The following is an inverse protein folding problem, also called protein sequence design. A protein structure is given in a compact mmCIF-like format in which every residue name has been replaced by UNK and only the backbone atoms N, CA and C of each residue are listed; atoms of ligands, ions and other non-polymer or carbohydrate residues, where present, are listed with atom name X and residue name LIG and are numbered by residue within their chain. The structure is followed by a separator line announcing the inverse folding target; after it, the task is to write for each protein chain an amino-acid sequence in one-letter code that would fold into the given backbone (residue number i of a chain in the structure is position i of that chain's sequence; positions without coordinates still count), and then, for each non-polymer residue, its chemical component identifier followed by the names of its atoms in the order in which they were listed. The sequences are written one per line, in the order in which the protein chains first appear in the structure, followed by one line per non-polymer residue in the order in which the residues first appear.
data_IF_847160756277
#
_entry.id   IF_847160756277
#
_cell.length_a   1.000
_cell.length_b   1.000
_cell.length_c   1.000
_cell.angle_alpha   90.00
_cell.angle_beta   90.00
_cell.angle_gamma   90.00
#
_symmetry.space_group_name_H-M   'P 1'
#
loop_
_entity.id
_entity.type
_entity.pdbx_description
1 polymer ?
#
# COMPACT_ATOMS: atom_id res chain seq x y z
N UNK A 1 26.75 14.85 3.92
CA UNK A 1 26.23 14.65 2.04
C UNK A 1 25.65 12.95 2.19
N UNK A 2 24.80 13.06 2.04
CA UNK A 2 24.26 11.12 2.25
C UNK A 2 24.12 10.37 0.81
N UNK A 3 24.46 9.41 0.91
CA UNK A 3 24.53 8.19 -0.38
C UNK A 3 23.55 7.85 -0.56
N UNK A 4 22.82 8.47 -2.11
CA UNK A 4 21.50 7.42 -2.44
C UNK A 4 22.61 6.23 -2.96
N UNK A 5 21.87 5.21 -2.92
CA UNK A 5 22.12 4.11 -3.67
C UNK A 5 21.18 3.38 -4.81
N UNK A 6 21.27 3.46 -6.38
CA UNK A 6 20.39 2.89 -7.05
C UNK A 6 20.99 1.35 -7.18
N UNK A 7 20.24 0.50 -7.39
CA UNK A 7 20.47 -1.00 -7.93
C UNK A 7 21.91 -1.21 -8.05
N UNK A 8 22.75 -2.11 -7.47
CA UNK A 8 24.08 -2.86 -8.35
C UNK A 8 23.27 -4.00 -8.50
N UNK A 9 23.61 -4.61 -9.27
CA UNK A 9 24.09 -5.76 -10.25
C UNK A 9 25.21 -6.56 -9.90
N UNK A 10 25.54 -6.75 -8.53
CA UNK A 10 27.05 -7.75 -8.55
C UNK A 10 26.52 -8.86 -7.84
N UNK A 11 26.87 -10.05 -8.24
CA UNK A 11 26.83 -11.64 -7.74
C UNK A 11 27.94 -11.36 -6.50
N UNK A 12 27.13 -12.59 -5.69
CA UNK A 12 28.45 -12.51 -4.31
C UNK A 12 29.03 -13.70 -4.69
N UNK A 13 30.52 -13.34 -4.46
CA UNK A 13 31.30 -14.82 -4.83
C UNK A 13 31.17 -15.12 -3.39
N UNK A 14 31.17 -16.88 -3.00
CA UNK A 14 31.57 -17.51 -2.58
C UNK A 14 31.83 -17.43 -0.85
N UNK A 15 31.75 -17.47 -0.19
CA UNK A 15 32.51 -18.23 1.06
C UNK A 15 32.08 -19.45 2.42
N UNK A 16 32.78 -20.15 2.24
CA UNK A 16 33.16 -21.65 2.82
C UNK A 16 32.43 -21.64 4.14
N UNK A 17 31.97 -22.74 4.77
CA UNK A 17 32.15 -23.54 5.80
C UNK A 17 32.63 -23.02 7.39
N UNK A 18 31.58 -23.36 8.17
CA UNK A 18 32.00 -23.79 9.51
C UNK A 18 30.89 -25.39 9.69
N UNK A 19 31.37 -25.95 10.09
CA UNK A 19 31.12 -27.33 10.69
C UNK A 19 31.26 -27.19 11.89
N UNK A 20 29.48 -27.42 13.03
CA UNK A 20 29.43 -27.18 14.38
C UNK A 20 29.06 -28.40 14.80
N UNK A 21 29.76 -29.45 15.55
CA UNK A 21 29.21 -30.74 16.08
C UNK A 21 28.00 -30.65 17.06
N UNK A 22 26.96 -31.02 16.65
CA UNK A 22 25.96 -31.50 17.65
C UNK A 22 26.20 -32.94 18.71
N UNK A 23 26.58 -32.79 19.88
CA UNK A 23 26.31 -33.77 20.70
C UNK A 23 25.01 -34.05 20.89
N UNK A 24 24.94 -35.48 21.10
CA UNK A 24 23.88 -36.40 21.10
C UNK A 24 23.70 -36.42 23.05
N UNK A 25 22.78 -36.52 23.74
CA UNK A 25 22.65 -36.44 25.27
C UNK A 25 21.91 -37.37 25.04
N UNK A 26 22.21 -38.95 25.58
CA UNK A 26 20.86 -39.92 26.26
C UNK A 26 20.46 -39.29 27.26
N UNK A 27 18.32 -39.91 27.48
CA UNK A 27 18.03 -39.98 28.43
C UNK A 27 17.97 -41.42 29.17
N UNK A 28 17.88 -41.86 30.29
CA UNK A 28 17.58 -42.79 30.96
C UNK A 28 15.71 -42.75 31.22
N UNK A 29 15.26 -43.95 31.06
CA UNK A 29 13.82 -44.05 31.40
C UNK A 29 13.69 -44.44 32.67
N UNK A 30 12.61 -43.98 33.61
CA UNK A 30 12.42 -44.69 34.70
C UNK A 30 10.32 -44.51 35.04
N UNK A 31 10.08 -45.06 35.62
CA UNK A 31 8.91 -45.24 36.39
C UNK A 31 7.34 -44.33 36.33
N UNK A 32 7.04 -45.84 35.96
CA UNK A 32 5.39 -45.02 35.83
C UNK A 32 4.67 -44.88 37.58
N UNK A 33 4.64 -43.70 37.90
CA UNK A 33 3.49 -43.60 39.29
C UNK A 33 1.76 -43.13 38.83
N UNK A 34 0.93 -43.60 38.99
CA UNK A 34 -0.36 -43.19 39.25
C UNK A 34 -1.28 -41.53 38.38
N UNK A 35 -1.93 -42.05 37.75
CA UNK A 35 -3.02 -40.92 37.05
C UNK A 35 -4.08 -40.62 38.58
N UNK A 36 -3.71 -39.12 39.26
CA UNK A 36 -4.92 -38.53 39.51
C UNK A 36 -5.53 -37.65 38.94
N UNK A 37 -6.98 -37.74 38.85
CA UNK A 37 -7.94 -37.29 37.80
C UNK A 37 -8.35 -36.29 38.29
N UNK A 38 -7.35 -35.03 38.00
CA UNK A 38 -8.04 -33.13 38.04
C UNK A 38 -9.18 -33.38 37.06
N UNK A 39 -10.09 -32.92 37.82
CA UNK A 39 -11.50 -32.23 37.63
C UNK A 39 -11.11 -31.47 36.45
N UNK A 40 -11.70 -31.50 35.18
CA UNK A 40 -11.59 -30.71 33.92
C UNK A 40 -12.24 -29.09 34.36
N UNK A 41 -11.72 -28.38 34.56
CA UNK A 41 -12.19 -26.71 34.77
C UNK A 41 -12.23 -25.96 32.90
N UNK A 42 -13.53 -26.40 32.56
CA UNK A 42 -13.32 -26.09 30.90
C UNK A 42 -13.15 -24.62 31.51
N UNK A 43 -11.45 -23.85 31.15
CA UNK A 43 -11.16 -22.74 30.77
C UNK A 43 -11.96 -22.20 29.94
N UNK A 44 -13.42 -21.10 30.39
CA UNK A 44 -13.83 -20.87 28.58
C UNK A 44 -12.91 -19.24 28.00
N UNK A 45 -12.81 -19.99 26.54
CA UNK A 45 -11.88 -19.01 26.30
C UNK A 45 -12.60 -17.76 26.03
N UNK A 46 -11.96 -16.89 27.07
CA UNK A 46 -12.18 -15.17 27.12
C UNK A 46 -11.94 -14.69 25.86
N UNK A 47 -13.56 -14.39 25.15
CA UNK A 47 -13.57 -14.29 24.06
C UNK A 47 -12.86 -12.21 23.98
N UNK A 48 -12.01 -12.48 23.18
CA UNK A 48 -10.94 -11.86 23.10
C UNK A 48 -11.56 -9.89 22.74
N UNK A 49 -11.70 -9.25 23.04
CA UNK A 49 -12.63 -8.03 23.16
C UNK A 49 -11.90 -7.32 22.02
N UNK A 50 -12.51 -7.28 20.91
CA UNK A 50 -12.18 -6.45 19.55
C UNK A 50 -11.95 -5.43 20.05
N UNK A 51 -10.55 -4.74 19.40
CA UNK A 51 -10.02 -3.42 19.53
C UNK A 51 -10.51 -2.50 19.16
N UNK A 52 -11.29 -2.56 17.80
CA UNK A 52 -11.85 -2.27 17.26
C UNK A 52 -13.61 -1.15 17.79
N UNK A 53 -13.44 0.22 17.84
CA UNK A 53 -14.86 0.65 18.43
C UNK A 53 -15.30 1.01 17.01
N UNK A 54 -16.59 1.01 17.33
CA UNK A 54 -17.91 1.53 16.34
C UNK A 54 -16.99 2.93 15.47
N UNK A 55 -17.40 2.69 14.06
CA UNK A 55 -17.18 4.33 13.32
C UNK A 55 -18.15 5.15 13.75
N UNK A 56 -17.96 6.66 14.04
CA UNK A 56 -18.80 7.81 14.87
C UNK A 56 -18.90 9.01 13.72
N UNK A 57 -19.48 8.77 12.22
CA UNK A 57 -19.84 9.47 11.48
C UNK A 57 -19.76 10.75 11.75
N UNK A 58 -19.53 12.00 10.95
CA UNK A 58 -20.17 13.20 11.75
C UNK A 58 -21.42 13.46 10.74
N UNK A 59 -22.06 14.21 11.28
CA UNK A 59 -23.53 14.28 11.10
C UNK A 59 -23.90 15.37 10.45
N UNK A 60 -22.80 16.20 9.78
CA UNK A 60 -22.93 17.31 9.24
C UNK A 60 -23.39 16.95 7.53
N UNK A 61 -24.36 17.66 6.80
CA UNK A 61 -24.97 17.36 5.68
C UNK A 61 -23.58 17.74 4.76
N UNK A 62 -23.34 17.18 3.28
CA UNK A 62 -22.47 17.28 2.31
C UNK A 62 -22.87 18.86 2.13
N UNK A 63 -21.99 19.68 1.74
CA UNK A 63 -21.67 21.06 0.94
C UNK A 63 -22.59 20.93 -0.57
N UNK A 64 -22.93 21.75 -0.78
CA UNK A 64 -23.99 22.28 -1.93
C UNK A 64 -23.59 21.30 -3.19
N UNK A 65 -22.17 22.19 -3.24
CA UNK A 65 -21.56 22.18 -4.44
C UNK A 65 -20.16 21.17 -4.45
N UNK A 66 -20.80 20.09 -4.72
CA UNK A 66 -20.11 18.82 -5.03
C UNK A 66 -18.94 18.94 -6.42
N UNK A 67 -17.91 18.79 -6.34
CA UNK A 67 -16.83 18.87 -7.28
C UNK A 67 -17.35 17.54 -7.77
N UNK A 68 -16.87 17.55 -9.58
CA UNK A 68 -17.02 16.69 -10.26
C UNK A 68 -15.94 15.65 -10.65
N UNK A 69 -17.19 14.08 -10.15
CA UNK A 69 -16.22 13.06 -10.05
C UNK A 69 -15.87 12.76 -8.70
N UNK A 70 -16.14 13.63 -7.70
CA UNK A 70 -16.35 13.45 -6.07
C UNK A 70 -16.80 12.72 -5.46
N UNK A 71 -16.58 12.31 -4.63
CA UNK A 71 -18.08 11.73 -3.35
C UNK A 71 -17.56 12.51 -1.80
N UNK A 72 -18.41 12.67 -1.06
CA UNK A 72 -18.63 13.39 -0.16
C UNK A 72 -18.34 12.41 1.29
N UNK A 73 -17.17 12.49 2.08
CA UNK A 73 -16.66 11.90 3.05
C UNK A 73 -17.01 12.37 4.03
N UNK A 74 -18.10 11.58 4.87
CA UNK A 74 -18.43 12.87 6.02
C UNK A 74 -17.58 13.39 7.06
N UNK A 75 -16.31 12.40 7.40
CA UNK A 75 -15.22 11.89 8.58
C UNK A 75 -15.99 11.34 9.70
N UNK A 76 -15.27 11.99 10.95
CA UNK A 76 -16.01 11.17 12.10
C UNK A 76 -14.60 10.40 12.83
N UNK A 77 -15.02 9.75 13.77
CA UNK A 77 -13.93 9.03 15.34
C UNK A 77 -14.20 7.32 14.06
N UNK A 78 -13.22 7.05 14.03
CA UNK A 78 -13.16 5.75 13.98
C UNK A 78 -12.16 5.02 14.19
N UNK A 79 -12.07 3.19 14.50
CA UNK A 79 -10.47 3.15 14.81
C UNK A 79 -9.80 2.77 13.39
N UNK A 80 -8.66 2.91 13.31
CA UNK A 80 -7.40 3.01 12.39
C UNK A 80 -6.56 2.25 12.65
N UNK A 81 -6.16 1.49 11.57
CA UNK A 81 -4.43 0.25 11.79
C UNK A 81 -5.97 -1.14 11.76
N UNK A 82 -4.69 -2.19 11.67
CA UNK A 82 -4.85 -3.41 11.39
C UNK A 82 -4.55 -4.50 12.87
N UNK A 83 -5.51 -4.98 12.87
CA UNK A 83 -4.85 -6.63 14.20
C UNK A 83 -4.58 -7.76 13.02
N UNK A 84 -2.93 -8.42 13.79
CA UNK A 84 -2.42 -9.33 13.38
C UNK A 84 -3.52 -10.14 13.35
N UNK A 85 -3.58 -11.15 12.06
CA UNK A 85 -4.56 -11.97 11.88
C UNK A 85 -4.71 -13.30 12.84
N UNK A 86 -5.28 -13.97 13.30
CA UNK A 86 -5.62 -15.33 14.11
C UNK A 86 -5.12 -16.55 13.15
N UNK A 87 -5.09 -16.70 12.16
CA UNK A 87 -4.59 -17.99 10.93
C UNK A 87 -5.00 -17.14 9.39
N UNK A 88 -4.19 -17.70 8.96
CA UNK A 88 -3.94 -17.68 7.60
C UNK A 88 -3.64 -16.53 6.05
N UNK A 89 -2.95 -15.43 7.07
CA UNK A 89 -2.36 -14.35 6.66
C UNK A 89 -0.98 -14.40 5.80
N UNK A 90 -0.37 -14.14 4.86
CA UNK A 90 1.02 -13.67 4.43
C UNK A 90 1.43 -13.65 5.36
N UNK A 91 1.91 -14.72 5.80
CA UNK A 91 3.51 -14.90 6.43
C UNK A 91 4.90 -15.13 6.22
N UNK A 92 4.70 -14.58 4.45
CA UNK A 92 6.02 -14.68 4.43
C UNK A 92 7.12 -13.98 4.85
N UNK A 93 7.66 -14.64 5.32
CA UNK A 93 9.16 -14.24 6.36
C UNK A 93 9.82 -12.89 6.53
N UNK A 94 9.44 -12.10 5.21
CA UNK A 94 10.02 -10.78 5.86
C UNK A 94 9.05 -9.47 5.70
N UNK A 95 7.44 -9.86 5.28
CA UNK A 95 6.48 -9.03 5.16
C UNK A 95 5.08 -9.12 5.97
N UNK A 96 5.71 -8.88 7.07
CA UNK A 96 4.44 -9.21 8.10
C UNK A 96 3.85 -7.83 7.60
N UNK A 97 2.39 -7.61 6.79
CA UNK A 97 2.07 -6.33 6.57
C UNK A 97 1.12 -6.14 7.50
N UNK A 98 0.90 -6.20 8.57
CA UNK A 98 0.63 -5.47 9.47
C UNK A 98 1.09 -5.42 10.83
N UNK A 99 2.75 -5.27 11.05
CA UNK A 99 2.71 -5.10 11.68
C UNK A 99 3.49 -2.91 11.89
N UNK A 100 3.54 -2.71 10.97
CA UNK A 100 3.60 -1.01 11.45
C UNK A 100 2.35 -0.37 10.91
N UNK A 101 1.32 -1.52 10.92
CA UNK A 101 -0.35 -0.75 11.29
C UNK A 101 -0.78 -1.14 12.73
N UNK A 102 -0.07 -1.35 13.81
CA UNK A 102 -0.21 -1.73 15.12
C UNK A 102 0.52 -0.27 15.98
N UNK A 103 -0.29 -0.50 17.05
CA UNK A 103 -1.70 -0.58 17.56
C UNK A 103 -3.34 -0.52 16.71
N UNK A 104 -4.30 -0.79 16.92
CA UNK A 104 -5.50 -0.26 16.11
C UNK A 104 -5.46 1.09 17.33
N UNK A 105 -5.73 1.98 16.93
CA UNK A 105 -6.06 3.47 17.68
C UNK A 105 -7.17 4.14 17.57
N UNK A 106 -7.83 5.36 17.81
CA UNK A 106 -8.87 6.27 17.39
C UNK A 106 -8.26 7.34 16.61
N UNK A 107 -8.91 8.17 15.76
CA UNK A 107 -8.45 8.69 14.94
C UNK A 107 -9.99 9.55 14.66
N UNK A 108 -9.99 10.94 14.46
CA UNK A 108 -10.85 11.65 13.84
C UNK A 108 -10.72 12.17 12.10
N UNK A 109 -11.45 12.44 11.69
CA UNK A 109 -11.04 13.36 10.84
C UNK A 109 -12.07 13.87 10.45
N UNK A 110 -12.03 15.14 9.91
CA UNK A 110 -12.97 16.42 9.43
C UNK A 110 -13.48 15.83 7.82
N UNK A 111 -14.98 16.49 7.26
CA UNK A 111 -15.30 15.81 6.04
C UNK A 111 -14.76 16.67 4.97
N UNK A 112 -14.71 15.69 4.19
CA UNK A 112 -13.91 15.98 2.59
C UNK A 112 -14.86 15.41 1.49
N UNK A 113 -14.15 15.97 -0.20
CA UNK A 113 -14.09 15.54 -1.51
C UNK A 113 -13.14 14.52 -1.32
N UNK A 114 -13.59 12.98 -1.99
CA UNK A 114 -12.63 12.65 -2.72
C UNK A 114 -12.96 11.59 -3.88
N UNK A 115 -12.10 11.68 -4.78
CA UNK A 115 -12.22 11.74 -6.18
C UNK A 115 -12.54 9.81 -6.10
N UNK A 116 -13.54 9.25 -6.86
CA UNK A 116 -14.35 8.27 -6.60
C UNK A 116 -13.72 7.08 -7.15
N UNK A 117 -12.84 7.35 -8.04
CA UNK A 117 -11.60 6.18 -8.43
C UNK A 117 -9.98 7.16 -8.55
N UNK A 118 -9.25 6.20 -8.82
CA UNK A 118 -7.72 6.48 -9.80
C UNK A 118 -7.32 7.91 -10.38
N UNK A 119 -6.98 8.83 -10.59
CA UNK A 119 -6.52 9.67 -11.33
C UNK A 119 -5.91 8.76 -12.83
N UNK A 120 -6.84 8.78 -13.75
CA UNK A 120 -6.97 8.23 -15.03
C UNK A 120 -5.54 8.76 -15.76
N UNK A 121 -5.03 8.16 -16.57
CA UNK A 121 -4.54 8.48 -17.74
C UNK A 121 -5.03 9.92 -18.88
N UNK A 122 -6.46 9.64 -19.19
CA UNK A 122 -7.04 11.09 -19.60
C UNK A 122 -7.01 11.83 -18.75
N UNK A 123 -6.93 11.97 -17.29
CA UNK A 123 -7.24 12.99 -16.27
C UNK A 123 -5.43 13.98 -16.41
N UNK A 124 -4.66 12.80 -16.05
CA UNK A 124 -3.24 13.14 -16.14
C UNK A 124 -2.31 13.87 -17.64
N UNK A 125 -3.08 13.41 -18.28
CA UNK A 125 -2.70 13.97 -19.36
C UNK A 125 -3.15 15.39 -20.23
N UNK A 126 -4.21 15.71 -19.43
CA UNK A 126 -5.03 16.97 -19.49
C UNK A 126 -4.41 18.09 -18.74
N UNK A 127 -3.69 17.61 -17.20
CA UNK A 127 -2.39 18.01 -16.68
C UNK A 127 -1.10 18.51 -17.63
N UNK A 128 -0.35 17.39 -18.05
CA UNK A 128 0.40 17.73 -18.45
C UNK A 128 0.13 18.25 -20.08
N UNK A 129 -0.32 18.23 -20.93
CA UNK A 129 -0.39 19.14 -22.10
C UNK A 129 -1.09 20.89 -21.57
N UNK A 130 -1.97 21.10 -20.18
CA UNK A 130 -2.11 22.37 -19.89
C UNK A 130 -0.60 22.94 -19.40
N UNK A 131 0.01 22.45 -18.22
CA UNK A 131 1.10 22.84 -17.90
C UNK A 131 2.71 22.51 -18.39
N UNK A 132 2.84 21.46 -19.29
CA UNK A 132 4.26 21.08 -19.83
C UNK A 132 5.01 20.53 -19.53
N UNK A 133 4.11 20.12 -18.00
CA UNK A 133 5.04 18.81 -17.19
C UNK A 133 5.51 17.44 -17.42
N UNK A 134 6.77 17.84 -16.81
CA UNK A 134 7.49 16.53 -17.08
C UNK A 134 7.45 15.65 -15.68
N UNK A 135 7.34 14.16 -15.22
CA UNK A 135 7.43 13.37 -14.22
C UNK A 135 8.76 13.08 -13.85
N UNK A 136 8.90 12.73 -12.93
CA UNK A 136 10.39 12.61 -12.45
C UNK A 136 10.69 11.01 -13.45
N UNK A 137 10.03 10.40 -13.78
CA UNK A 137 10.83 9.55 -14.59
C UNK A 137 11.01 9.65 -15.96
N UNK A 138 10.40 10.94 -16.47
CA UNK A 138 11.02 11.82 -17.72
C UNK A 138 12.44 12.74 -18.02
N UNK A 139 12.64 12.66 -16.37
CA UNK A 139 13.69 13.37 -16.23
C UNK A 139 15.19 12.26 -16.11
N UNK A 140 16.39 12.32 -16.99
CA UNK A 140 17.56 11.94 -16.37
C UNK A 140 18.08 11.81 -15.15
N UNK A 141 18.53 10.85 -14.24
CA UNK A 141 18.98 10.98 -12.55
C UNK A 141 20.17 11.66 -12.97
N UNK A 142 21.09 12.63 -11.87
CA UNK A 142 22.13 12.93 -12.12
C UNK A 142 22.96 12.35 -11.10
N UNK A 143 24.41 12.44 -12.02
CA UNK A 143 25.72 11.83 -11.12
C UNK A 143 25.53 12.51 -9.18
N UNK A 144 25.30 13.59 -9.18
CA UNK A 144 24.90 14.40 -7.89
C UNK A 144 23.94 13.49 -6.81
N UNK A 145 22.94 13.18 -7.77
CA UNK A 145 21.97 12.30 -6.68
C UNK A 145 22.17 10.87 -6.70
N UNK A 146 22.61 10.46 -7.47
CA UNK A 146 23.30 9.32 -7.62
C UNK A 146 24.97 8.85 -7.50
N UNK A 147 25.84 9.34 -6.66
CA UNK A 147 27.36 8.88 -7.02
C UNK A 147 27.95 7.53 -7.66
N UNK A 148 26.97 6.84 -6.54
CA UNK A 148 27.82 5.40 -7.32
C UNK A 148 27.06 4.67 -8.51
N UNK A 149 25.88 4.89 -9.10
CA UNK A 149 25.14 4.64 -9.99
C UNK A 149 26.53 4.62 -11.41
N UNK A 150 26.22 3.21 -11.96
CA UNK A 150 26.71 3.29 -13.17
C UNK A 150 26.17 4.17 -14.03
N UNK A 151 27.18 4.85 -15.38
CA UNK A 151 26.35 6.07 -15.81
C UNK A 151 25.10 5.13 -17.17
N UNK A 152 25.45 4.31 -17.69
CA UNK A 152 24.43 3.69 -18.17
C UNK A 152 22.73 3.50 -17.35
N UNK A 153 23.01 3.67 -16.06
CA UNK A 153 21.94 4.17 -15.02
C UNK A 153 21.38 5.77 -15.17
N UNK A 154 21.97 6.05 -15.30
CA UNK A 154 21.53 8.04 -15.23
C UNK A 154 21.08 8.35 -16.32
N UNK A 155 19.72 7.27 -16.83
CA UNK A 155 18.76 7.43 -17.69
C UNK A 155 17.61 7.86 -17.86
N UNK A 156 16.68 8.52 -18.45
CA UNK A 156 15.50 8.76 -17.58
C UNK A 156 14.41 6.84 -17.84
N UNK A 157 14.04 7.04 -16.97
CA UNK A 157 13.14 5.73 -16.81
C UNK A 157 12.66 5.88 -15.43
N UNK A 158 12.23 4.17 -15.20
CA UNK A 158 11.45 4.01 -13.65
C UNK A 158 11.22 2.41 -13.67
N UNK A 159 10.62 2.18 -12.26
CA UNK A 159 10.67 0.75 -11.83
C UNK A 159 9.71 -0.07 -12.73
N UNK A 160 9.82 -1.10 -12.95
CA UNK A 160 8.82 -2.09 -14.04
C UNK A 160 8.45 -3.41 -13.62
N UNK A 161 7.52 -3.65 -12.67
CA UNK A 161 7.32 -5.70 -12.62
C UNK A 161 7.68 -5.96 -14.01
N UNK A 162 8.47 -7.29 -13.70
CA UNK A 162 8.82 -7.99 -14.82
C UNK A 162 8.58 -9.52 -14.32
N UNK A 163 7.79 -10.28 -14.50
CA UNK A 163 7.59 -11.60 -14.51
C UNK A 163 9.03 -12.43 -14.48
N UNK A 164 9.21 -13.52 -13.70
CA UNK A 164 10.01 -14.71 -13.49
C UNK A 164 9.49 -15.89 -14.14
N UNK A 165 10.94 -16.22 -15.44
CA UNK A 165 10.45 -17.34 -16.13
C UNK A 165 10.28 -18.46 -14.69
N UNK A 166 10.71 -18.75 -14.08
CA UNK A 166 10.38 -20.06 -13.18
C UNK A 166 9.90 -19.62 -11.68
N UNK A 167 9.39 -19.77 -10.40
CA UNK A 167 9.18 -19.83 -9.48
C UNK A 167 10.74 -19.08 -8.50
N UNK A 168 10.45 -17.83 -8.30
CA UNK A 168 11.96 -17.57 -7.22
C UNK A 168 12.06 -16.98 -5.65
N UNK A 169 12.37 -17.80 -4.83
CA UNK A 169 12.23 -17.23 -3.26
C UNK A 169 11.92 -15.82 -3.03
N UNK A 170 10.35 -16.17 -2.60
CA UNK A 170 9.84 -14.47 -2.58
C UNK A 170 10.28 -12.86 -1.05
N UNK A 171 11.89 -13.32 -0.83
CA UNK A 171 12.82 -12.65 -0.11
C UNK A 171 13.79 -11.62 -0.63
N UNK A 172 14.02 -11.90 -2.45
CA UNK A 172 14.74 -10.63 -2.78
C UNK A 172 13.86 -10.12 -4.29
N UNK A 173 13.04 -9.10 -3.79
CA UNK A 173 12.19 -8.29 -4.60
C UNK A 173 12.84 -7.85 -6.14
N UNK A 174 14.48 -7.51 -6.40
CA UNK A 174 15.21 -7.66 -7.03
C UNK A 174 15.27 -8.62 -8.54
N UNK A 175 14.64 -10.09 -7.73
CA UNK A 175 14.54 -11.01 -9.08
C UNK A 175 13.30 -9.94 -9.95
N UNK A 176 12.08 -9.40 -9.75
CA UNK A 176 11.10 -9.43 -10.65
C UNK A 176 11.06 -7.54 -10.86
N UNK A 177 11.40 -6.96 -9.73
CA UNK A 177 11.83 -5.70 -10.20
C UNK A 177 13.20 -5.02 -11.38
N UNK A 178 12.40 -4.12 -12.17
CA UNK A 178 13.89 -3.81 -13.11
C UNK A 178 13.81 -2.45 -13.21
N UNK A 179 14.44 -1.64 -13.31
CA UNK A 179 14.49 -0.36 -13.92
C UNK A 179 14.76 -0.53 -15.54
N UNK A 180 13.87 0.41 -16.02
CA UNK A 180 13.53 0.66 -17.52
C UNK A 180 13.93 1.84 -18.15
N UNK A 181 14.80 1.79 -18.97
CA UNK A 181 14.83 3.03 -19.63
C UNK A 181 13.87 3.31 -20.47
N UNK A 182 13.37 4.75 -20.25
CA UNK A 182 12.15 5.41 -21.27
C UNK A 182 10.57 4.87 -20.89
N UNK A 183 10.62 4.02 -19.43
CA UNK A 183 9.08 3.92 -18.85
C UNK A 183 9.29 4.97 -17.98
N UNK A 184 7.41 5.27 -18.21
CA UNK A 184 7.07 6.66 -17.83
C UNK A 184 5.43 6.31 -17.58
N UNK A 185 5.02 7.73 -17.66
CA UNK A 185 3.45 7.34 -17.56
C UNK A 185 3.13 7.15 -18.79
N UNK A 186 3.72 7.49 -20.09
CA UNK A 186 3.29 7.08 -21.01
C UNK A 186 3.52 6.06 -21.63
N UNK A 187 4.39 5.38 -21.29
CA UNK A 187 4.77 4.46 -21.69
C UNK A 187 5.64 3.37 -20.20
N UNK A 188 4.23 2.99 -19.60
CA UNK A 188 4.14 1.93 -18.43
C UNK A 188 4.96 0.65 -18.24
N UNK A 189 5.14 0.05 -19.43
CA UNK A 189 6.43 -1.05 -19.14
C UNK A 189 7.89 -0.53 -20.26
N UNK A 190 8.00 0.27 -20.46
CA UNK A 190 9.06 0.55 -21.63
C UNK A 190 8.86 1.66 -22.61
N UNK A 191 9.99 2.04 -23.53
CA UNK A 191 9.42 2.41 -24.78
C UNK A 191 8.43 1.99 -25.79
N UNK A 192 8.73 0.26 -26.01
CA UNK A 192 7.32 0.05 -26.70
C UNK A 192 6.23 -0.18 -26.14
N UNK A 193 5.94 0.56 -24.99
CA UNK A 193 4.10 0.66 -24.63
C UNK A 193 3.71 1.80 -24.68
N UNK A 194 2.55 2.15 -25.14
CA UNK A 194 1.69 2.90 -24.64
C UNK A 194 0.12 3.10 -24.63
N UNK A 195 -0.59 3.97 -24.23
CA UNK A 195 -1.92 4.16 -23.71
C UNK A 195 -2.81 3.94 -24.59
N UNK A 196 -2.48 3.57 -25.98
CA UNK A 196 -3.77 3.33 -26.62
C UNK A 196 -4.97 2.66 -26.28
N UNK A 197 -6.00 3.02 -26.11
CA UNK A 197 -7.08 2.23 -25.34
C UNK A 197 -7.16 2.19 -24.03
N UNK A 198 -6.22 3.39 -23.00
CA UNK A 198 -6.45 2.96 -21.89
C UNK A 198 -6.64 4.45 -20.98
N UNK A 199 -7.43 5.40 -21.52
CA UNK A 199 -7.37 6.73 -21.16
C UNK A 199 -8.13 6.46 -20.21
N UNK A 200 -9.30 5.59 -19.48
CA UNK A 200 -9.53 4.75 -18.42
C UNK A 200 -8.78 4.82 -17.57
N UNK A 201 -7.77 3.53 -17.91
CA UNK A 201 -6.79 3.22 -16.71
C UNK A 201 -6.36 3.97 -15.79
N UNK A 202 -6.03 3.32 -14.25
CA UNK A 202 -4.81 4.44 -13.39
C UNK A 202 -3.73 4.84 -13.90
N UNK A 203 -3.52 6.07 -14.21
CA UNK A 203 -1.90 6.80 -14.69
C UNK A 203 -1.16 5.97 -13.61
N UNK A 204 0.29 5.47 -13.94
CA UNK A 204 0.82 4.93 -13.16
C UNK A 204 2.92 5.33 -13.43
N UNK A 205 3.44 4.89 -12.64
CA UNK A 205 4.92 5.61 -13.40
C UNK A 205 4.52 6.45 -12.77
N UNK A 206 3.84 7.24 -11.47
CA UNK A 206 4.06 8.41 -10.87
C UNK A 206 4.48 8.70 -9.04
N UNK A 207 5.87 9.34 -9.55
CA UNK A 207 6.51 9.65 -8.03
C UNK A 207 5.51 10.14 -7.58
N UNK A 208 5.97 10.73 -5.82
CA UNK A 208 4.88 11.49 -4.83
C UNK A 208 5.23 12.90 -5.51
N UNK A 209 6.35 13.81 -6.12
CA UNK A 209 5.78 14.44 -6.57
C UNK A 209 5.17 14.76 -7.98
N UNK A 210 5.47 14.12 -8.62
CA UNK A 210 4.14 14.40 -9.76
C UNK A 210 2.70 14.21 -9.30
N UNK A 211 2.50 13.45 -8.38
CA UNK A 211 0.96 13.14 -7.45
C UNK A 211 0.72 14.65 -7.20
N UNK A 212 1.35 15.06 -6.21
CA UNK A 212 1.14 16.22 -5.85
C UNK A 212 1.40 17.28 -6.11
N UNK A 213 2.15 17.88 -7.74
CA UNK A 213 2.02 18.72 -8.66
C UNK A 213 0.34 18.46 -9.51
N UNK A 214 0.11 17.02 -10.04
CA UNK A 214 -1.26 17.15 -10.27
C UNK A 214 -2.39 17.51 -9.62
N UNK A 215 -2.42 17.23 -8.19
CA UNK A 215 -3.38 17.33 -7.34
C UNK A 215 -3.34 18.98 -7.07
N UNK A 216 -2.32 19.77 -6.67
CA UNK A 216 -2.42 21.37 -6.47
C UNK A 216 -2.67 21.84 -7.60
N UNK A 217 -2.35 21.53 -9.29
CA UNK A 217 -3.45 22.11 -10.52
C UNK A 217 -4.62 21.48 -10.42
N UNK A 218 -4.68 20.25 -9.97
CA UNK A 218 -6.45 20.49 -9.82
C UNK A 218 -7.35 20.86 -9.15
N UNK A 219 -6.61 22.28 -8.21
CA UNK A 219 -7.27 23.04 -6.43
C UNK A 219 -7.85 21.46 -5.51
N UNK A 220 -6.64 20.98 -5.67
CA UNK A 220 -7.08 19.35 -4.91
C UNK A 220 -5.59 19.29 -3.77
N UNK A 221 -5.71 18.37 -2.96
CA UNK A 221 -4.59 17.56 -2.43
C UNK A 221 -4.71 16.62 -2.10
N UNK A 222 -3.10 15.72 -2.08
CA UNK A 222 -3.24 14.44 -1.70
C UNK A 222 -4.11 13.73 -0.36
N UNK A 223 -4.30 12.69 -0.28
CA UNK A 223 -4.96 12.30 1.11
C UNK A 223 -4.20 12.23 2.33
N UNK A 224 -4.68 12.78 3.32
CA UNK A 224 -4.09 12.01 4.80
C UNK A 224 -3.93 10.72 4.76
N UNK A 225 -2.98 9.79 5.54
CA UNK A 225 -3.38 8.09 5.52
C UNK A 225 -4.56 8.09 6.10
N UNK A 226 -4.83 8.73 7.25
CA UNK A 226 -6.06 8.44 7.86
C UNK A 226 -7.43 8.82 7.29
N UNK A 227 -7.36 9.92 6.34
CA UNK A 227 -8.06 10.17 5.28
C UNK A 227 -8.27 8.92 4.32
N UNK A 228 -7.58 8.74 3.89
CA UNK A 228 -8.02 7.52 2.72
C UNK A 228 -8.20 6.01 3.70
N UNK A 229 -7.98 5.64 5.03
CA UNK A 229 -8.27 4.75 5.60
C UNK A 229 -9.39 4.96 6.06
N UNK A 230 -9.91 5.64 6.41
CA UNK A 230 -11.50 6.34 6.74
C UNK A 230 -12.26 5.85 5.42
N UNK A 231 -12.08 6.74 4.69
CA UNK A 231 -12.48 6.27 3.63
C UNK A 231 -12.60 4.96 2.75
N UNK A 232 -11.94 4.58 2.99
CA UNK A 232 -11.49 2.96 2.45
C UNK A 232 -12.30 1.99 2.97
N UNK A 233 -12.32 2.14 4.72
CA UNK A 233 -13.66 1.35 5.53
C UNK A 233 -14.96 1.50 4.79
N UNK A 234 -15.26 2.85 3.83
CA UNK A 234 -16.59 2.94 3.56
C UNK A 234 -17.81 2.73 5.14
N UNK A 235 -17.75 3.07 6.37
CA UNK A 235 -18.35 3.12 7.06
C UNK A 235 -18.36 1.43 8.16
N UNK A 236 -17.48 0.52 7.70
CA UNK A 236 -17.39 -0.39 8.33
C UNK A 236 -16.06 -0.50 9.12
N UNK A 237 -16.39 -1.28 10.45
CA UNK A 237 -15.92 -1.43 11.17
C UNK A 237 -14.80 -2.51 11.53
N UNK A 238 -13.82 -2.39 11.81
CA UNK A 238 -12.82 -3.19 11.60
C UNK A 238 -12.77 -4.80 11.17
N UNK A 239 -13.21 -4.45 9.55
CA UNK A 239 -13.71 -5.94 8.34
C UNK A 239 -11.77 -5.92 8.03
N UNK A 240 -11.86 -6.49 7.49
CA UNK A 240 -10.38 -7.00 6.90
C UNK A 240 -10.51 -6.31 5.60
N UNK A 241 -11.66 -6.17 4.76
CA UNK A 241 -11.70 -5.83 3.22
C UNK A 241 -12.66 -4.57 3.41
N UNK A 242 -12.42 -3.61 2.38
CA UNK A 242 -13.54 -2.86 1.95
C UNK A 242 -14.94 -3.07 1.86
N UNK A 243 -15.17 -4.49 1.49
CA UNK A 243 -16.22 -5.02 1.65
C UNK A 243 -16.52 -6.33 2.50
N UNK A 244 -15.61 -6.33 3.47
CA UNK A 244 -16.19 -7.18 4.52
C UNK A 244 -15.16 -8.32 5.19
N UNK A 245 -15.64 -8.94 5.11
CA UNK A 245 -15.11 -10.35 5.89
C UNK A 245 -14.28 -10.95 5.29
N UNK A 246 -15.29 -11.67 4.11
CA UNK A 246 -15.12 -12.22 3.31
C UNK A 246 -14.47 -12.28 2.24
N UNK A 247 -13.57 -13.12 1.33
CA UNK A 247 -12.02 -12.73 0.71
C UNK A 247 -13.30 -12.63 -0.45
N UNK A 248 -13.87 -13.00 -0.98
CA UNK A 248 -14.64 -13.81 -2.56
C UNK A 248 -16.21 -13.80 -1.76
N UNK A 249 -16.65 -12.77 -1.51
CA UNK A 249 -18.26 -12.75 -1.28
C UNK A 249 -19.20 -13.73 -2.65
N UNK A 250 -20.14 -14.60 -2.64
CA UNK A 250 -20.63 -15.49 -3.08
C UNK A 250 -19.97 -15.96 -4.50
N UNK A 251 -18.09 -16.08 -4.11
CA UNK A 251 -17.72 -16.75 -5.23
C UNK A 251 -17.00 -15.30 -6.10
N UNK A 252 -17.11 -14.31 -5.81
CA UNK A 252 -17.13 -13.32 -6.69
C UNK A 252 -15.94 -12.53 -6.20
N UNK A 253 -15.09 -11.80 -7.20
CA UNK A 253 -13.62 -10.90 -7.15
C UNK A 253 -14.48 -9.50 -6.55
N UNK A 254 -13.30 -9.11 -5.72
CA UNK A 254 -14.24 -7.60 -5.42
C UNK A 254 -12.89 -6.59 -5.46
N UNK A 255 -12.17 -7.01 -5.92
CA UNK A 255 -10.66 -6.50 -6.34
C UNK A 255 -10.16 -6.66 -7.43
N UNK A 256 -9.15 -6.03 -8.23
CA UNK A 256 -7.93 -5.97 -9.62
C UNK A 256 -6.85 -6.34 -8.16
N UNK A 257 -6.57 -8.14 -7.99
CA UNK A 257 -4.87 -8.41 -7.41
C UNK A 257 -4.53 -9.42 -8.13
N UNK A 258 -3.24 -10.09 -7.85
CA UNK A 258 -2.52 -11.12 -8.36
C UNK A 258 -3.14 -12.33 -8.46
N UNK A 259 -3.44 -13.16 -9.16
CA UNK A 259 -3.74 -14.58 -8.85
C UNK A 259 -2.94 -15.57 -9.91
N UNK A 260 -2.94 -16.71 -9.40
CA UNK A 260 -1.85 -17.69 -10.01
C UNK A 260 -0.71 -17.29 -9.15
N UNK A 261 0.34 -17.83 -10.00
CA UNK A 261 1.77 -18.27 -9.38
C UNK A 261 2.72 -16.72 -9.19
N UNK A 262 2.61 -16.31 -8.13
CA UNK A 262 3.59 -15.07 -8.23
C UNK A 262 4.94 -15.53 -7.68
N UNK A 263 6.05 -14.58 -8.74
CA UNK A 263 5.68 -13.03 -9.78
C UNK A 263 5.81 -14.04 -11.33
N UNK A 264 5.32 -15.23 -11.50
CA UNK A 264 6.08 -16.41 -12.42
C UNK A 264 4.41 -15.54 -13.45
N UNK A 265 2.88 -15.97 -13.28
CA UNK A 265 2.32 -15.31 -13.85
C UNK A 265 0.69 -15.72 -13.01
N UNK A 266 0.26 -14.20 -13.71
CA UNK A 266 -1.04 -13.60 -13.14
C UNK A 266 -1.97 -14.55 -14.50
N UNK A 267 -3.04 -14.98 -13.56
CA UNK A 267 -4.00 -15.89 -14.32
C UNK A 267 -5.18 -15.30 -14.68
N UNK A 268 -5.25 -13.88 -14.64
CA UNK A 268 -6.57 -12.72 -14.36
C UNK A 268 -7.90 -13.49 -14.32
N UNK A 269 -8.08 -14.07 -13.06
CA UNK A 269 -9.34 -14.42 -12.67
C UNK A 269 -10.41 -13.69 -12.26
N UNK A 270 -9.89 -12.52 -11.84
CA UNK A 270 -10.53 -12.05 -11.41
C UNK A 270 -11.34 -10.63 -12.72
N UNK A 271 -10.98 -11.29 -13.94
CA UNK A 271 -10.99 -10.38 -15.24
C UNK A 271 -9.83 -9.95 -15.97
N UNK A 272 -8.61 -9.88 -15.43
CA UNK A 272 -7.57 -8.98 -15.22
C UNK A 272 -6.48 -9.53 -15.21
N UNK A 273 -5.29 -9.68 -16.29
CA UNK A 273 -3.84 -9.87 -15.92
C UNK A 273 -3.06 -8.18 -15.76
N UNK A 274 -2.82 -7.90 -14.38
CA UNK A 274 -2.44 -7.04 -15.05
C UNK A 274 -2.75 -5.64 -14.13
N UNK A 275 -2.97 -4.87 -14.86
CA UNK A 275 -3.90 -3.74 -14.47
C UNK A 275 -4.89 -3.55 -15.06
N UNK A 276 -5.81 -2.93 -14.58
CA UNK A 276 -7.66 -2.97 -15.18
C UNK A 276 -8.02 -1.16 -15.24
N UNK A 277 -9.08 -1.53 -15.92
CA UNK A 277 -9.37 0.15 -16.28
C UNK A 277 -10.25 0.62 -14.30
N UNK A 278 -10.36 1.87 -14.72
CA UNK A 278 -11.18 2.03 -12.77
C UNK A 278 -12.49 1.84 -12.99
N UNK A 279 -12.67 1.22 -11.66
CA UNK A 279 -14.15 1.12 -11.00
C UNK A 279 -14.76 -0.54 -12.01
N UNK A 280 -13.84 -0.89 -12.39
CA UNK A 280 -14.64 -2.37 -12.63
C UNK A 280 -14.86 -3.30 -11.73
N UNK A 281 -14.71 -3.12 -10.50
CA UNK A 281 -15.21 -3.83 -8.99
C UNK A 281 -16.48 -3.00 -8.10
N UNK A 282 -16.77 -3.63 -7.46
CA UNK A 282 -18.20 -2.50 -7.21
C UNK A 282 -17.01 -1.73 -6.15
N UNK A 283 -17.99 -0.23 -5.57
CA UNK A 283 -17.34 0.50 -4.99
C UNK A 283 -17.74 0.33 -3.58
N UNK A 284 -17.04 0.62 -2.28
CA UNK A 284 -17.68 0.91 -1.01
C UNK A 284 -18.66 1.64 -0.68
N UNK A 285 -19.11 1.49 0.84
CA UNK A 285 -20.14 1.78 1.54
C UNK A 285 -20.15 3.67 1.25
N UNK A 286 -19.28 4.48 1.12
CA UNK A 286 -19.15 5.91 0.63
C UNK A 286 -18.96 6.02 -1.05
N UNK A 287 -19.37 4.81 -1.73
CA UNK A 287 -19.26 5.22 -3.23
C UNK A 287 -18.02 5.19 -4.23
N UNK A 288 -16.47 5.04 -3.14
CA UNK A 288 -15.25 4.91 -3.60
C UNK A 288 -15.00 3.78 -4.36
N UNK A 289 -14.38 3.68 -5.86
CA UNK A 289 -13.78 1.97 -6.68
C UNK A 289 -12.22 2.32 -6.23
N UNK A 290 -11.76 1.23 -6.25
CA UNK A 290 -10.46 0.54 -6.47
C UNK A 290 -10.04 0.89 -5.12
N UNK A 291 -10.16 0.83 -3.87
CA UNK A 291 -9.89 1.18 -2.64
C UNK A 291 -8.89 0.09 -2.02
N UNK A 292 -8.93 -1.19 -2.52
CA UNK A 292 -8.25 -2.43 -2.86
C UNK A 292 -7.96 -2.35 -3.91
N UNK A 293 -6.64 -3.17 -4.10
CA UNK A 293 -5.69 -3.67 -5.83
C UNK A 293 -5.65 -2.81 -6.80
N UNK A 294 -5.52 -3.00 -7.87
CA UNK A 294 -5.50 -2.21 -9.09
C UNK A 294 -4.21 -1.60 -9.07
N UNK A 295 -4.19 0.04 -8.11
CA UNK A 295 -2.82 0.32 -8.32
C UNK A 295 -2.47 0.96 -7.08
N UNK A 296 -1.41 1.22 -6.20
CA UNK A 296 -0.98 1.64 -4.73
C UNK A 296 -1.42 2.80 -5.03
N UNK A 297 -1.82 3.82 -3.93
CA UNK A 297 -2.19 5.10 -3.73
C UNK A 297 -1.28 6.19 -2.87
N UNK A 298 -0.47 7.29 -3.53
CA UNK A 298 -0.01 8.11 -2.09
C UNK A 298 -0.61 8.29 -1.15
N UNK A 299 -0.39 8.85 -0.30
CA UNK A 299 -0.77 9.84 0.61
C UNK A 299 0.03 11.01 1.33
N UNK A 300 -0.01 11.74 2.03
CA UNK A 300 0.88 13.06 1.96
C UNK A 300 1.26 12.61 3.20
N UNK A 301 0.99 11.58 3.60
CA UNK A 301 1.70 11.48 5.33
C UNK A 301 3.64 10.83 5.00
N UNK A 302 4.46 11.30 5.95
CA UNK A 302 5.67 10.73 5.48
C UNK A 302 5.72 9.32 6.34
N UNK A 303 6.23 8.75 5.60
CA UNK A 303 6.26 7.03 6.56
C UNK A 303 7.17 6.76 7.92
N UNK A 304 6.63 6.58 8.63
CA UNK A 304 7.13 5.75 10.07
C UNK A 304 6.53 4.36 10.34
N UNK A 305 7.45 3.07 10.73
CA UNK A 305 6.62 1.67 11.11
C UNK A 305 6.28 1.74 12.31
N UNK A 306 7.18 3.04 13.29
CA UNK A 306 6.67 2.94 14.67
C UNK A 306 5.37 4.60 14.50
N UNK A 307 4.89 4.84 13.88
CA UNK A 307 4.20 5.84 14.08
C UNK A 307 3.48 5.67 15.13
N UNK A 308 2.16 4.41 14.78
CA UNK A 308 0.69 4.44 15.48
C UNK A 308 1.19 3.71 16.76
N UNK A 309 2.78 3.12 17.05
CA UNK A 309 3.01 2.87 18.26
C UNK A 309 3.14 4.39 19.28
N UNK A 310 3.89 5.26 18.76
CA UNK A 310 4.30 6.44 19.16
C UNK A 310 2.82 7.20 19.65
N UNK A 311 1.57 7.36 18.63
CA UNK A 311 0.53 7.70 19.40
C UNK A 311 0.19 7.43 20.56
N UNK A 312 0.29 6.11 20.75
CA UNK A 312 -0.06 4.85 22.13
C UNK A 312 0.45 5.39 23.38
N UNK A 313 1.84 5.24 23.41
CA UNK A 313 3.29 6.12 24.14
C UNK A 313 2.57 7.35 24.30
N UNK A 314 2.25 8.08 23.70
CA UNK A 314 1.96 9.46 23.99
C UNK A 314 0.24 9.43 24.53
N UNK A 315 0.14 8.72 25.18
CA UNK A 315 -1.36 8.62 25.57
C UNK A 315 -2.32 9.65 24.68
N UNK A 316 -1.88 9.56 23.49
CA UNK A 316 -3.26 10.12 22.58
C UNK A 316 -4.59 9.49 22.42
N UNK A 317 -5.67 9.69 23.46
CA UNK A 317 -6.54 9.12 22.97
C UNK A 317 -7.69 9.20 21.58
N UNK A 318 -7.77 10.38 21.50
CA UNK A 318 -7.94 10.81 19.80
C UNK A 318 -7.07 10.75 18.43
N UNK A 319 -6.58 10.61 18.10
CA UNK A 319 -5.97 11.36 17.19
C UNK A 319 -6.79 12.50 15.86
N UNK A 320 -6.85 13.43 16.40
CA UNK A 320 -7.47 14.34 15.64
C UNK A 320 -6.94 14.89 14.16
N UNK A 321 -7.47 14.84 12.98
CA UNK A 321 -6.53 14.97 11.67
C UNK A 321 -5.43 15.20 11.84
N UNK A 322 -4.73 13.88 11.83
CA UNK A 322 -3.43 13.26 11.65
C UNK A 322 -2.68 13.80 10.39
N UNK A 323 -1.75 14.40 10.66
CA UNK A 323 -0.52 14.71 9.30
C UNK A 323 0.07 13.74 9.20
N UNK A 324 0.64 12.72 9.93
CA UNK A 324 1.67 12.10 10.05
C UNK A 324 2.73 12.46 10.84
N UNK A 325 4.40 11.77 10.92
CA UNK A 325 5.13 12.52 11.08
C UNK A 325 6.11 13.50 10.45
N UNK A 326 6.67 14.35 10.64
CA UNK A 326 7.50 15.28 10.01
C UNK A 326 8.49 14.98 9.42
N UNK A 327 9.11 13.65 9.17
CA UNK A 327 9.70 13.11 8.50
C UNK A 327 9.78 11.53 8.52
N UNK A 328 10.15 11.19 7.38
CA UNK A 328 10.39 9.66 7.36
C UNK A 328 10.82 9.08 8.26
N UNK A 329 11.01 7.93 8.67
CA UNK A 329 11.84 7.02 9.01
C UNK A 329 11.98 5.19 8.77
N UNK A 330 12.90 4.61 8.42
CA UNK A 330 12.61 3.19 8.18
C UNK A 330 14.02 2.48 8.20
N UNK A 331 13.94 2.08 8.88
CA UNK A 331 15.41 1.00 9.89
C UNK A 331 15.62 0.40 8.50
N UNK A 332 17.25 0.72 8.24
CA UNK A 332 17.90 0.19 6.99
C UNK A 332 18.06 0.90 5.91
N UNK A 333 16.99 1.84 5.77
CA UNK A 333 16.66 2.37 4.78
C UNK A 333 17.03 3.84 4.75
N UNK A 334 17.53 4.72 4.09
CA UNK A 334 18.05 6.04 4.40
C UNK A 334 17.50 7.10 3.74
N UNK A 335 16.44 6.20 2.62
CA UNK A 335 15.63 7.21 1.69
C UNK A 335 14.32 8.18 2.12
N UNK A 336 14.23 9.13 1.95
CA UNK A 336 12.52 9.75 2.64
C UNK A 336 11.31 8.88 1.73
N UNK A 337 10.55 8.35 2.65
CA UNK A 337 9.58 7.54 2.32
C UNK A 337 8.00 8.32 2.89
N UNK A 338 6.89 7.98 2.00
CA UNK A 338 5.94 9.02 2.07
C UNK A 338 5.05 7.05 2.05
N UNK A 339 3.76 7.17 2.53
CA UNK A 339 2.96 5.95 2.68
C UNK A 339 2.37 5.98 1.61
N UNK A 340 1.70 4.90 1.13
CA UNK A 340 1.52 4.36 0.19
C UNK A 340 0.27 3.33 0.88
N UNK A 341 -0.99 3.33 0.57
CA UNK A 341 -2.19 2.22 0.50
C UNK A 341 -3.13 2.19 -0.68
N UNK A 342 -3.63 0.45 -0.28
CA UNK A 342 -4.67 0.00 -1.08
C UNK A 342 -3.79 -1.05 -1.92
N UNK A 343 -2.51 -1.34 -1.61
CA UNK A 343 -2.30 -2.05 -2.31
C UNK A 343 -2.07 -2.36 -3.98
N UNK A 344 -1.94 -3.80 -4.96
CA UNK A 344 -2.26 -3.23 -6.41
C UNK A 344 -2.21 -4.23 -6.99
N UNK A 345 -2.29 -4.70 -8.26
CA UNK A 345 -2.61 -5.90 -9.11
C UNK A 345 -1.37 -7.00 -9.01
N UNK A 346 -0.27 -6.44 -7.93
CA UNK A 346 0.46 -7.16 -7.93
C UNK A 346 0.62 -8.10 -6.07
N UNK A 347 -0.58 -7.22 -5.58
CA UNK A 347 -0.40 -8.27 -4.19
C UNK A 347 -1.15 -9.86 -4.78
N UNK A 348 -0.97 -10.35 -3.60
CA UNK A 348 -1.54 -11.68 -3.39
C UNK A 348 -1.13 -12.28 -1.92
N UNK A 349 -1.93 -13.09 -1.52
CA UNK A 349 -2.03 -14.09 -0.16
C UNK A 349 -0.01 -14.57 -0.17
N UNK A 350 0.54 -15.24 -1.47
CA UNK A 350 1.59 -15.74 -1.37
C UNK A 350 2.65 -14.54 -0.82
N UNK A 351 2.49 -13.19 -1.36
CA UNK A 351 3.19 -12.46 -0.99
C UNK A 351 3.62 -11.07 -0.38
N UNK A 352 2.10 -10.52 -1.08
CA UNK A 352 1.66 -9.27 -0.15
C UNK A 352 0.25 -9.17 0.02
N UNK A 353 -0.37 -8.71 1.11
CA UNK A 353 -1.87 -9.08 1.37
C UNK A 353 -2.01 -7.53 1.87
N UNK A 354 -1.51 -6.77 1.05
CA UNK A 354 -1.51 -5.31 1.64
C UNK A 354 -3.00 -4.35 1.07
N UNK A 355 -3.79 -5.25 0.51
CA UNK A 355 -5.17 -5.08 -0.19
C UNK A 355 -6.09 -5.09 0.71
N UNK A 356 -5.82 -5.52 1.91
CA UNK A 356 -6.92 -5.45 3.50
C UNK A 356 -6.80 -3.89 4.15
N UNK A 357 -7.93 -4.02 4.17
CA UNK A 357 -8.06 -2.61 5.08
C UNK A 357 -6.72 -2.45 6.37
N UNK A 358 -6.52 -0.96 6.50
CA UNK A 358 -5.38 -0.93 7.90
C UNK A 358 -4.17 -0.97 7.39
N UNK A 359 -4.03 -1.94 6.22
CA UNK A 359 -2.43 -1.93 6.05
C UNK A 359 -1.78 -1.31 5.32
N UNK A 360 -0.31 -0.89 5.32
CA UNK A 360 0.38 0.13 5.21
C UNK A 360 1.48 -0.35 4.06
N UNK A 361 1.30 0.45 3.11
CA UNK A 361 2.79 0.36 2.55
C UNK A 361 3.61 1.73 2.20
N UNK A 362 5.16 1.69 1.87
CA UNK A 362 6.06 2.84 1.54
C UNK A 362 6.92 2.90 0.17
N UNK A 363 7.03 4.08 -0.29
CA UNK A 363 8.02 4.12 -1.35
C UNK A 363 8.47 5.57 -1.26
N UNK A 364 9.79 5.54 -1.64
CA UNK A 364 10.76 6.58 -1.84
C UNK A 364 10.05 7.61 -2.97
N UNK A 365 10.00 8.49 -2.73
CA UNK A 365 9.20 9.99 -3.19
C UNK A 365 9.93 10.43 -4.32
N UNK A 366 10.97 10.29 -5.20
CA UNK A 366 11.54 10.13 -6.20
C UNK A 366 11.18 8.75 -7.35
N UNK A 367 10.28 7.89 -6.72
CA UNK A 367 10.48 6.58 -7.26
C UNK A 367 9.04 6.83 -8.27
N UNK A 368 8.67 6.49 -8.88
CA UNK A 368 7.91 5.78 -9.86
C UNK A 368 7.40 4.37 -9.95
N UNK A 369 6.19 3.26 -10.00
CA UNK A 369 6.22 2.21 -10.49
C UNK A 369 5.06 1.63 -11.53
N UNK A 370 4.80 0.79 -12.34
CA UNK A 370 3.99 0.14 -13.45
C UNK A 370 2.89 0.09 -12.42
N UNK A 371 2.78 0.04 -10.80
CA UNK A 371 1.70 -0.14 -10.26
C UNK A 371 1.27 0.60 -8.94
N UNK A 372 1.67 1.68 -9.11
CA UNK A 372 1.60 2.64 -8.38
C UNK A 372 1.24 4.50 -9.18
N UNK A 373 -0.06 4.80 -8.35
CA UNK A 373 -0.56 6.20 -8.69
C UNK A 373 -1.52 6.41 -7.42
N UNK A 374 -2.48 7.14 -7.78
CA UNK A 374 -3.14 7.87 -6.18
C UNK A 374 -4.30 8.67 -6.68
N UNK A 375 -5.16 8.87 -5.54
CA UNK A 375 -6.73 9.85 -6.05
C UNK A 375 -6.00 10.94 -5.06
N UNK A 376 -6.97 12.04 -5.12
CA UNK A 376 -6.70 13.37 -5.03
C UNK A 376 -8.23 13.74 -3.23
N UNK A 377 -7.85 14.17 -2.98
CA UNK A 377 -9.07 15.16 -2.08
C UNK A 377 -9.25 16.89 -2.17
N UNK A 378 -10.30 17.11 -1.57
CA UNK A 378 -10.55 18.28 -1.61
C UNK A 378 -11.66 19.03 -0.52
N UNK A 379 -10.67 19.66 0.42
CA UNK A 379 -11.13 20.04 2.00
C UNK A 379 -12.51 21.30 1.26
N UNK A 380 -13.49 20.96 1.88
CA UNK A 380 -14.28 22.09 1.71
C UNK A 380 -14.30 23.69 1.73
N UNK A 381 -14.44 24.66 1.12
CA UNK A 381 -14.19 25.65 1.23
C UNK A 381 -15.47 26.17 2.52
N UNK A 382 -14.40 26.49 3.57
CA UNK A 382 -15.10 27.47 4.58
C UNK A 382 -16.09 28.16 3.84
N UNK A 383 -17.41 27.87 4.74
CA UNK A 383 -18.47 28.47 4.36
C UNK A 383 -18.35 30.01 5.01
N UNK A 384 -18.53 31.13 3.85
CA UNK A 384 -18.55 32.95 4.42
C UNK A 384 -19.19 33.23 5.73
#
# INVERSE_FOLDING_TARGET
MKKKTIFQNTLPASVAGIIGFVTLWSSPAMGATNAVAVAGQTIAAEASVSPFAPTIPNQSPAPSNAPAGMVWIPGGEFSMGCMAPSEGYCTVATMNAVNDAQPVHRVYVDGFWMDTNDVTNEKFEKFVKATGYKTIAEIAPTREQFPTAPPENLVAGSTVFTPTTNAVPLDDYFQWWRYVHGANWRHPTGPDSDLKGRGNYPVVQIAYADAAAYAKWAGKRLPTEAEWEFAARGGLTGKTYAWGDEFKPGGKWMANIYEGQFPVKDTGEDGFAGLAPVAQFPPNGYGLYDMAGNVWQWCSDWYRPDTYARLKLAGVAVARNPQGPSASYSPGDDQPQRVQRGGSFLCTDQYCTRYMMGTRGKGDVDTGSNHLGFRCVKTPEANP
#
